data_IF_960143652537
#
_entry.id   IF_960143652537
#
_cell.length_a   1.000
_cell.length_b   1.000
_cell.length_c   1.000
_cell.angle_alpha   90.00
_cell.angle_beta   90.00
_cell.angle_gamma   90.00
#
_symmetry.space_group_name_H-M   'P 1'
#
loop_
_entity.id
_entity.type
_entity.pdbx_description
1 polymer ?
#
# COMPACT_ATOMS: atom_id res chain seq x y z
N UNK A 1 25.31 33.35 12.75
CA UNK A 1 23.99 33.95 13.54
C UNK A 1 23.09 32.57 12.22
N UNK A 2 22.51 32.24 12.61
CA UNK A 2 21.72 31.24 14.08
C UNK A 2 21.22 29.92 13.55
N UNK A 3 22.14 28.46 13.91
CA UNK A 3 21.76 26.97 13.62
C UNK A 3 21.05 26.43 15.09
N UNK A 4 20.57 27.08 15.76
CA UNK A 4 19.84 27.07 17.26
C UNK A 4 18.38 26.73 17.50
N UNK A 5 17.46 27.33 16.17
CA UNK A 5 16.17 27.08 15.79
C UNK A 5 15.86 25.90 15.47
N UNK A 6 16.25 25.04 14.82
CA UNK A 6 15.91 24.15 13.87
C UNK A 6 15.78 22.50 14.87
N UNK A 7 16.36 22.49 15.83
CA UNK A 7 16.47 21.79 16.87
C UNK A 7 15.11 21.70 17.81
N UNK A 8 15.57 22.85 17.97
CA UNK A 8 14.12 23.31 18.96
C UNK A 8 12.65 22.73 18.45
N UNK A 9 12.46 23.45 17.16
CA UNK A 9 11.03 22.67 16.28
C UNK A 9 10.89 21.09 16.11
N UNK A 10 12.13 20.52 15.78
CA UNK A 10 12.11 19.14 16.09
C UNK A 10 11.85 18.25 17.05
N UNK A 11 12.26 18.92 18.24
CA UNK A 11 11.70 18.20 19.63
C UNK A 11 10.67 18.59 20.72
N UNK A 12 9.31 19.28 19.51
CA UNK A 12 8.54 19.94 20.52
C UNK A 12 7.29 19.27 19.47
N UNK A 13 7.34 18.17 18.55
CA UNK A 13 6.76 17.52 17.36
C UNK A 13 6.67 16.16 17.87
N UNK A 14 7.47 15.66 19.39
CA UNK A 14 7.53 14.07 19.33
C UNK A 14 6.79 13.93 20.84
N UNK A 15 6.42 14.60 21.58
CA UNK A 15 6.06 14.33 22.91
C UNK A 15 4.53 15.56 23.22
N UNK A 16 3.96 15.02 22.82
CA UNK A 16 2.50 14.81 23.47
C UNK A 16 1.50 13.59 23.57
N UNK A 17 2.12 12.54 24.11
CA UNK A 17 1.02 11.26 23.91
C UNK A 17 1.14 10.46 24.99
N UNK A 18 1.46 10.47 26.13
CA UNK A 18 1.33 9.77 27.53
C UNK A 18 0.99 10.21 28.64
N UNK A 19 -0.40 9.92 28.89
CA UNK A 19 -1.07 10.05 30.20
C UNK A 19 -2.61 10.07 30.07
N UNK A 20 -2.87 8.90 29.65
CA UNK A 20 -4.72 9.17 30.02
C UNK A 20 -4.89 7.67 30.79
N UNK A 21 -5.33 7.21 32.07
CA UNK A 21 -5.56 6.63 33.42
C UNK A 21 -7.25 5.78 32.64
N UNK A 22 -7.03 4.73 32.82
CA UNK A 22 -8.01 3.89 32.88
C UNK A 22 -9.83 3.88 32.81
N UNK A 23 -11.18 3.34 32.63
CA UNK A 23 -11.86 2.84 33.00
C UNK A 23 -12.79 1.59 32.00
N UNK A 24 -12.99 0.99 33.24
CA UNK A 24 -13.83 -0.65 32.75
C UNK A 24 -14.92 -0.48 31.50
N UNK A 25 -14.77 0.52 30.63
CA UNK A 25 -15.58 0.44 29.26
C UNK A 25 -14.75 0.45 28.22
N UNK A 26 -13.58 -0.32 28.86
CA UNK A 26 -12.20 -0.47 27.67
C UNK A 26 -12.20 -1.88 27.06
N UNK A 27 -13.01 -2.59 27.42
CA UNK A 27 -12.68 -4.19 26.78
C UNK A 27 -13.39 -4.35 25.67
N UNK A 28 -14.74 -4.04 25.33
CA UNK A 28 -15.03 -3.88 24.32
C UNK A 28 -14.88 -3.24 23.13
N UNK A 29 -14.55 -2.08 23.56
CA UNK A 29 -13.61 -1.13 22.55
C UNK A 29 -12.40 -1.34 22.06
N UNK A 30 -11.76 -2.47 23.07
CA UNK A 30 -10.22 -3.14 22.33
C UNK A 30 -10.19 -4.25 21.59
N UNK A 31 -11.93 -5.11 22.11
CA UNK A 31 -11.87 -5.96 20.77
C UNK A 31 -12.37 -5.60 19.30
N UNK A 32 -12.56 -4.54 19.18
CA UNK A 32 -12.85 -3.80 17.99
C UNK A 32 -12.15 -3.17 17.53
N UNK A 33 -11.50 -2.21 18.18
CA UNK A 33 -10.59 -1.91 17.47
C UNK A 33 -9.49 -3.15 17.17
N UNK A 34 -9.22 -4.54 17.75
CA UNK A 34 -8.38 -5.41 17.46
C UNK A 34 -8.90 -5.86 16.11
N UNK A 35 -9.97 -6.13 16.12
CA UNK A 35 -10.89 -6.76 14.94
C UNK A 35 -10.38 -5.56 13.35
N UNK A 36 -10.85 -4.58 13.49
CA UNK A 36 -10.81 -3.47 13.01
C UNK A 36 -8.99 -3.39 12.57
N UNK A 37 -7.43 -3.68 13.11
CA UNK A 37 -6.65 -3.68 13.07
C UNK A 37 -6.80 -4.77 11.23
N UNK A 38 -7.08 -6.15 11.68
CA UNK A 38 -6.74 -7.40 11.07
C UNK A 38 -7.83 -7.16 9.50
N UNK A 39 -8.94 -6.45 9.70
CA UNK A 39 -9.66 -6.00 8.41
C UNK A 39 -9.24 -4.75 7.79
N UNK A 40 -8.71 -3.89 8.63
CA UNK A 40 -7.57 -3.43 7.65
C UNK A 40 -6.41 -3.42 6.82
N UNK A 41 -5.98 -4.82 7.03
CA UNK A 41 -4.99 -5.59 6.43
C UNK A 41 -5.75 -6.54 5.39
N UNK A 42 -7.06 -5.98 4.93
CA UNK A 42 -7.76 -7.62 4.05
C UNK A 42 -7.97 -6.04 2.76
N UNK A 43 -6.90 -6.77 1.42
CA UNK A 43 -7.00 -5.91 0.10
C UNK A 43 -8.84 -5.56 -0.16
N UNK A 44 -9.64 -7.00 0.14
CA UNK A 44 -11.20 -7.13 -0.33
C UNK A 44 -11.81 -6.99 0.26
N UNK A 45 -11.97 -5.99 1.86
CA UNK A 45 -12.40 -6.03 3.06
C UNK A 45 -13.84 -5.14 2.67
N UNK A 46 -14.81 -5.86 3.21
CA UNK A 46 -16.17 -4.96 3.20
C UNK A 46 -16.15 -3.85 3.47
N UNK A 47 -15.35 -3.19 3.32
CA UNK A 47 -15.41 -1.47 3.98
C UNK A 47 -14.57 -0.48 3.04
N UNK A 48 -15.19 0.20 3.45
CA UNK A 48 -14.68 1.92 2.86
C UNK A 48 -13.19 2.11 3.20
N UNK A 49 -12.25 2.10 2.48
CA UNK A 49 -11.27 2.90 3.12
C UNK A 49 -10.44 3.85 2.09
N UNK A 50 -9.56 4.62 2.48
CA UNK A 50 -9.42 5.62 1.90
C UNK A 50 -7.41 5.34 2.71
N UNK A 51 -6.21 4.73 2.03
CA UNK A 51 -5.17 4.54 2.16
C UNK A 51 -4.47 5.87 1.30
N UNK A 52 -3.83 6.31 2.31
CA UNK A 52 -2.78 7.70 1.54
C UNK A 52 -1.40 7.17 2.23
N UNK A 53 -0.31 6.74 1.47
CA UNK A 53 1.28 6.21 1.46
C UNK A 53 1.80 7.52 1.17
N UNK A 54 3.25 7.38 1.76
CA UNK A 54 4.11 8.48 1.13
C UNK A 54 5.29 7.19 1.25
N UNK A 55 6.06 7.23 -0.26
CA UNK A 55 6.95 5.66 -0.84
C UNK A 55 8.38 6.22 -1.19
N UNK A 56 9.21 6.53 -0.06
CA UNK A 56 10.89 7.08 -0.88
C UNK A 56 11.59 6.12 -1.18
N UNK A 57 12.73 5.69 -2.56
CA UNK A 57 13.00 5.13 -2.64
C UNK A 57 14.01 5.76 -3.01
N UNK A 58 15.69 4.77 -2.05
CA UNK A 58 16.73 5.45 -2.12
C UNK A 58 17.41 4.53 -3.03
N UNK A 59 18.55 5.34 -3.30
CA UNK A 59 19.78 5.09 -4.35
C UNK A 59 18.60 4.66 -5.65
N UNK A 60 17.88 5.27 -6.02
CA UNK A 60 17.28 4.89 -7.34
C UNK A 60 17.74 5.50 -8.63
N UNK A 61 17.83 4.61 -9.93
CA UNK A 61 18.76 4.67 -10.63
C UNK A 61 20.27 4.72 -10.56
N UNK A 62 20.86 5.64 -11.99
CA UNK A 62 22.43 5.67 -11.87
C UNK A 62 22.95 6.51 -10.81
N UNK A 63 21.95 7.90 -10.88
CA UNK A 63 22.26 8.53 -10.35
C UNK A 63 22.18 8.71 -8.52
N UNK A 64 21.58 7.29 -8.20
CA UNK A 64 21.26 7.00 -6.88
C UNK A 64 20.20 8.04 -6.35
N UNK A 65 19.34 8.11 -6.61
CA UNK A 65 18.62 9.47 -6.36
C UNK A 65 17.33 9.14 -5.07
N UNK A 66 16.46 10.21 -4.64
CA UNK A 66 15.85 9.51 -3.81
C UNK A 66 14.48 9.89 -3.96
N UNK A 67 13.54 8.82 -4.79
CA UNK A 67 12.48 9.10 -5.23
C UNK A 67 11.39 8.77 -4.46
N UNK A 68 10.69 9.91 -4.48
CA UNK A 68 9.13 10.16 -3.51
C UNK A 68 7.85 10.18 -4.36
N UNK A 69 7.44 8.93 -3.76
CA UNK A 69 5.93 9.08 -4.34
C UNK A 69 4.85 8.88 -3.09
N UNK A 70 4.10 10.01 -3.50
CA UNK A 70 2.83 9.99 -2.25
C UNK A 70 1.82 8.89 -3.36
N UNK A 71 0.52 8.40 -2.60
CA UNK A 71 -0.07 6.98 -2.91
C UNK A 71 -1.43 7.31 -2.89
N UNK A 72 -2.42 7.50 -3.67
CA UNK A 72 -3.74 7.41 -3.01
C UNK A 72 -4.49 6.03 -3.15
N UNK A 73 -5.09 5.45 -2.35
CA UNK A 73 -5.33 4.35 -2.75
C UNK A 73 -7.10 3.90 -2.28
N UNK A 74 -8.23 4.33 -2.62
CA UNK A 74 -9.37 4.02 -2.14
C UNK A 74 -9.78 2.89 -2.55
N UNK A 75 -10.65 2.46 -1.96
CA UNK A 75 -10.96 1.04 -1.78
C UNK A 75 -12.73 1.22 -1.65
N UNK A 76 -13.77 0.66 -2.25
CA UNK A 76 -15.18 0.81 -2.33
C UNK A 76 -15.56 -0.63 -2.46
N UNK A 77 -16.37 -0.86 -1.88
CA UNK A 77 -16.71 -2.29 -1.72
C UNK A 77 -18.36 -2.17 -2.17
N UNK A 78 -18.98 -2.73 -3.21
CA UNK A 78 -20.09 -2.88 -3.60
C UNK A 78 -20.51 -4.25 -3.55
N UNK A 79 -22.42 -4.23 -2.61
CA UNK A 79 -22.38 -5.38 -2.65
C UNK A 79 -23.39 -5.82 -3.67
N UNK A 80 -22.91 -6.98 -4.57
CA UNK A 80 -23.72 -6.93 -5.75
C UNK A 80 -24.95 -8.18 -4.83
N UNK A 81 -24.31 -9.40 -4.39
CA UNK A 81 -25.71 -10.18 -3.80
C UNK A 81 -25.42 -10.31 -2.29
N UNK A 82 -26.41 -11.09 -1.45
CA UNK A 82 -26.13 -11.51 -0.32
C UNK A 82 -24.78 -12.23 -0.48
N UNK A 83 -23.96 -13.02 -1.25
CA UNK A 83 -22.81 -13.77 -1.13
C UNK A 83 -21.51 -13.30 -2.02
N UNK A 84 -21.93 -12.04 -2.89
CA UNK A 84 -21.03 -11.37 -3.62
C UNK A 84 -20.77 -9.99 -3.19
N UNK A 85 -19.79 -9.25 -3.28
CA UNK A 85 -18.99 -8.32 -3.32
C UNK A 85 -17.80 -7.76 -4.73
N UNK A 86 -18.16 -6.79 -5.17
CA UNK A 86 -17.03 -6.06 -5.96
C UNK A 86 -16.97 -5.10 -5.41
N UNK A 87 -15.27 -5.12 -5.07
CA UNK A 87 -14.22 -4.46 -4.56
C UNK A 87 -13.59 -3.52 -6.10
N UNK A 88 -13.70 -2.43 -5.85
CA UNK A 88 -13.07 -1.24 -6.13
C UNK A 88 -11.85 -0.75 -5.85
N UNK A 89 -10.89 -0.46 -6.30
CA UNK A 89 -9.64 -0.05 -5.68
C UNK A 89 -8.99 0.83 -7.24
N UNK A 90 -8.81 2.24 -6.58
CA UNK A 90 -7.81 2.63 -7.45
C UNK A 90 -6.08 2.90 -6.83
N UNK A 91 -5.02 3.25 -7.85
CA UNK A 91 -3.86 3.65 -7.29
C UNK A 91 -3.64 4.67 -7.81
N UNK A 92 -3.83 5.96 -7.40
CA UNK A 92 -3.09 7.44 -7.95
C UNK A 92 -1.91 7.95 -7.20
N UNK A 93 -1.17 7.68 -8.16
CA UNK A 93 0.68 8.28 -7.43
C UNK A 93 1.34 9.06 -8.10
N UNK A 94 1.45 9.90 -7.28
CA UNK A 94 2.17 11.53 -7.49
C UNK A 94 3.72 11.34 -7.24
N UNK A 95 4.21 11.38 -7.83
CA UNK A 95 5.91 11.32 -7.83
C UNK A 95 6.63 12.58 -8.36
N UNK A 96 7.99 12.63 -7.22
CA UNK A 96 8.70 13.50 -7.71
C UNK A 96 10.39 13.18 -7.76
N UNK A 97 11.04 13.52 -9.01
CA UNK A 97 12.11 12.96 -9.34
C UNK A 97 12.58 13.97 -9.11
N UNK A 98 14.06 13.97 -7.63
CA UNK A 98 15.05 15.00 -7.73
C UNK A 98 15.81 15.49 -9.28
N UNK A 99 16.92 16.49 -8.71
CA UNK A 99 17.70 16.52 -10.08
C UNK A 99 18.29 15.20 -10.77
N UNK A 100 18.60 14.95 -12.16
CA UNK A 100 18.44 16.05 -12.78
C UNK A 100 17.17 16.09 -13.33
N UNK A 101 16.04 15.15 -12.98
CA UNK A 101 14.77 15.49 -13.81
C UNK A 101 14.39 16.90 -13.22
N UNK A 102 14.42 16.99 -11.44
CA UNK A 102 13.75 17.95 -11.14
C UNK A 102 12.35 17.81 -11.50
N UNK A 103 11.63 17.29 -10.80
CA UNK A 103 10.07 16.81 -11.77
C UNK A 103 9.30 16.51 -10.85
N UNK A 104 7.98 17.17 -10.40
CA UNK A 104 6.84 16.34 -9.62
C UNK A 104 5.52 16.55 -10.38
N UNK A 105 4.73 15.01 -10.74
CA UNK A 105 3.74 14.77 -11.56
C UNK A 105 3.25 13.62 -11.12
N UNK A 106 1.84 13.23 -11.70
CA UNK A 106 0.89 12.23 -11.75
C UNK A 106 1.63 11.32 -12.48
N UNK A 107 1.85 9.99 -12.04
CA UNK A 107 1.88 9.21 -12.64
C UNK A 107 0.90 7.67 -13.17
N UNK A 108 0.83 6.67 -13.68
CA UNK A 108 0.22 6.22 -14.14
C UNK A 108 -1.19 5.21 -12.88
N UNK A 109 -2.45 5.65 -13.65
CA UNK A 109 -3.63 5.53 -12.40
C UNK A 109 -3.62 3.81 -12.65
N UNK A 110 -4.10 3.37 -11.75
CA UNK A 110 -4.28 1.51 -11.62
C UNK A 110 -5.63 1.78 -11.31
N UNK A 111 -6.72 1.06 -12.10
CA UNK A 111 -7.91 0.43 -11.44
C UNK A 111 -8.11 -1.19 -11.48
N UNK A 112 -8.06 -0.99 -9.74
CA UNK A 112 -8.37 -2.85 -9.67
C UNK A 112 -9.80 -3.45 -9.25
N UNK A 113 -10.33 -4.24 -9.69
CA UNK A 113 -11.63 -4.91 -9.56
C UNK A 113 -11.60 -6.38 -8.90
N UNK A 114 -12.54 -6.77 -8.43
CA UNK A 114 -11.89 -7.84 -7.44
C UNK A 114 -13.81 -8.40 -7.08
N UNK A 115 -14.12 -9.87 -7.79
CA UNK A 115 -15.03 -10.48 -7.33
C UNK A 115 -14.40 -11.00 -5.74
N UNK A 116 -15.24 -10.88 -4.75
CA UNK A 116 -14.79 -12.07 -3.53
C UNK A 116 -16.29 -12.29 -2.97
N UNK A 117 -15.99 -13.25 -2.50
CA UNK A 117 -17.21 -13.77 -1.35
C UNK A 117 -17.79 -12.44 -0.09
N UNK A 118 -19.06 -12.34 -0.17
CA UNK A 118 -19.50 -11.66 0.99
C UNK A 118 -19.63 -12.60 2.17
N UNK A 119 -19.09 -12.46 2.88
CA UNK A 119 -19.46 -13.22 4.06
C UNK A 119 -17.92 -13.51 5.48
N UNK A 120 -18.41 -13.60 6.42
CA UNK A 120 -17.53 -13.62 7.18
C UNK A 120 -16.46 -15.25 7.54
N UNK A 121 -15.21 -15.18 6.77
CA UNK A 121 -14.63 -16.56 6.32
C UNK A 121 -12.80 -16.54 7.05
N UNK A 122 -12.92 -17.59 7.48
CA UNK A 122 -11.60 -17.27 7.79
C UNK A 122 -10.40 -17.66 6.07
N UNK A 123 -11.13 -18.10 5.43
CA UNK A 123 -9.95 -17.96 3.96
C UNK A 123 -11.12 -16.56 2.85
N UNK A 124 -10.15 -15.95 2.85
CA UNK A 124 -11.18 -15.22 1.67
C UNK A 124 -9.88 -14.60 0.36
N UNK A 125 -10.79 -14.71 -0.18
CA UNK A 125 -10.11 -14.67 -1.80
C UNK A 125 -10.80 -13.21 -2.49
N UNK A 126 -10.13 -12.68 -3.89
CA UNK A 126 -10.55 -11.86 -4.68
C UNK A 126 -10.29 -12.10 -5.89
N UNK A 127 -10.57 -12.19 -6.98
CA UNK A 127 -10.38 -12.53 -8.34
C UNK A 127 -10.95 -11.06 -9.61
N UNK A 128 -9.96 -11.00 -10.23
CA UNK A 128 -10.50 -9.99 -11.43
C UNK A 128 -10.02 -9.26 -12.55
N UNK A 129 -10.30 -8.31 -13.03
CA UNK A 129 -8.75 -7.29 -13.86
C UNK A 129 -8.35 -6.11 -12.71
N UNK A 130 -7.05 -6.17 -13.48
CA UNK A 130 -6.54 -4.75 -13.52
C UNK A 130 -6.42 -4.63 -14.36
N UNK A 131 -6.32 -2.48 -14.70
CA UNK A 131 -6.31 -1.85 -15.97
C UNK A 131 -5.59 -0.86 -15.44
N UNK A 132 -4.31 -0.19 -16.13
CA UNK A 132 -3.30 0.88 -16.15
C UNK A 132 -3.82 2.05 -17.61
N UNK A 133 -3.89 3.14 -16.53
CA UNK A 133 -4.25 4.25 -17.98
C UNK A 133 -2.78 4.78 -17.93
N UNK A 134 -2.25 5.10 -18.92
CA UNK A 134 -1.41 6.09 -19.53
C UNK A 134 -1.89 7.41 -19.09
N UNK A 135 -2.11 8.06 -17.79
CA UNK A 135 -2.60 9.65 -17.29
C UNK A 135 -1.06 10.06 -16.43
N UNK A 136 -0.01 9.93 -17.11
CA UNK A 136 1.53 10.94 -16.76
C UNK A 136 0.85 12.18 -17.36
N UNK A 137 1.32 12.90 -16.12
CA UNK A 137 1.34 14.31 -16.03
C UNK A 137 2.33 14.79 -15.49
N UNK A 138 3.19 15.94 -15.97
CA UNK A 138 3.56 15.46 -17.31
C UNK A 138 3.59 13.76 -18.18
N UNK A 139 3.42 14.22 -19.28
CA UNK A 139 3.50 12.77 -19.92
C UNK A 139 4.73 11.99 -19.37
N UNK A 140 5.78 12.41 -19.49
CA UNK A 140 6.82 11.78 -18.78
C UNK A 140 6.97 11.42 -17.88
N UNK A 141 6.31 11.28 -16.73
CA UNK A 141 5.73 10.42 -15.48
C UNK A 141 5.28 9.49 -15.62
N UNK A 142 4.94 9.13 -16.62
CA UNK A 142 3.56 7.96 -17.19
C UNK A 142 4.55 6.97 -18.20
N UNK A 143 4.14 5.79 -17.77
CA UNK A 143 4.60 5.00 -19.26
C UNK A 143 4.04 5.12 -20.65
N UNK A 144 3.05 5.78 -20.56
CA UNK A 144 2.92 6.37 -22.07
C UNK A 144 1.80 4.59 -22.45
N UNK A 145 1.61 4.26 -22.00
CA UNK A 145 0.96 2.60 -22.27
C UNK A 145 -0.55 1.97 -21.43
N UNK A 146 -1.18 1.58 -22.39
CA UNK A 146 -2.25 0.93 -21.75
C UNK A 146 -1.67 -0.75 -21.13
N UNK A 147 -2.19 -1.07 -20.38
CA UNK A 147 -2.07 -2.18 -19.41
C UNK A 147 -3.36 -2.78 -18.69
N UNK A 148 -3.38 -3.95 -19.32
CA UNK A 148 -4.07 -5.07 -18.02
C UNK A 148 -3.55 -6.40 -18.07
N UNK A 149 -4.10 -6.74 -16.76
CA UNK A 149 -4.35 -8.36 -16.69
C UNK A 149 -5.23 -9.00 -15.63
N UNK A 150 -4.78 -9.96 -15.33
CA UNK A 150 -5.41 -10.84 -14.21
C UNK A 150 -5.20 -10.10 -12.91
N UNK A 151 -5.74 -9.73 -11.74
CA UNK A 151 -5.30 -9.70 -10.29
C UNK A 151 -6.39 -10.38 -9.15
N UNK A 152 -5.33 -11.05 -8.27
CA UNK A 152 -5.78 -12.05 -7.56
C UNK A 152 -5.02 -11.70 -5.76
N UNK A 153 -6.16 -11.97 -5.35
CA UNK A 153 -5.68 -11.99 -3.84
C UNK A 153 -5.96 -13.41 -3.03
N UNK A 154 -5.61 -13.95 -2.25
CA UNK A 154 -5.92 -14.57 -1.08
C UNK A 154 -5.12 -14.14 0.33
N UNK A 155 -6.19 -14.76 1.14
CA UNK A 155 -5.40 -14.64 2.46
C UNK A 155 -6.31 -15.62 3.71
N UNK A 156 -5.48 -15.98 4.12
CA UNK A 156 -6.03 -16.51 6.20
C UNK A 156 -6.35 -15.35 6.92
N UNK A 157 -7.43 -15.38 7.82
CA UNK A 157 -7.58 -14.53 9.04
C UNK A 157 -7.32 -15.92 10.18
N UNK A 158 -6.17 -15.74 10.79
CA UNK A 158 -6.22 -16.70 11.69
C UNK A 158 -5.65 -16.66 13.24
N UNK A 159 -7.04 -15.72 13.99
CA UNK A 159 -6.70 -15.54 15.02
C UNK A 159 -5.99 -14.68 15.12
N UNK A 160 -4.67 -14.19 15.55
CA UNK A 160 -3.68 -12.80 15.64
C UNK A 160 -3.33 -13.06 14.31
N UNK A 161 -3.15 -13.51 13.26
CA UNK A 161 -2.48 -13.70 12.24
C UNK A 161 -3.35 -13.00 11.22
N UNK A 162 -2.80 -12.38 10.03
CA UNK A 162 -3.51 -12.19 8.88
C UNK A 162 -2.74 -12.25 7.98
N UNK A 163 -2.64 -13.50 7.29
CA UNK A 163 -1.41 -14.05 6.19
C UNK A 163 -1.79 -14.08 4.36
N UNK A 164 -1.59 -13.44 3.54
CA UNK A 164 -1.89 -13.75 2.44
C UNK A 164 -0.74 -13.50 1.30
N UNK A 165 -1.66 -13.01 -0.16
CA UNK A 165 -0.80 -12.61 -1.17
C UNK A 165 -1.95 -12.06 -2.09
N UNK A 166 -1.59 -10.42 -2.76
CA UNK A 166 -2.13 -10.04 -4.08
C UNK A 166 -0.64 -10.25 -5.05
N UNK A 167 -1.58 -10.93 -6.01
CA UNK A 167 -0.63 -10.70 -7.12
C UNK A 167 -1.45 -10.10 -8.59
N UNK A 168 -0.36 -9.68 -9.48
CA UNK A 168 -1.32 -8.67 -10.37
C UNK A 168 -0.33 -9.11 -11.41
N UNK A 169 -0.71 -9.82 -12.59
CA UNK A 169 0.05 -9.34 -13.71
C UNK A 169 -0.30 -8.32 -15.26
N UNK A 170 0.66 -7.56 -15.73
CA UNK A 170 -0.13 -6.83 -16.09
C UNK A 170 0.91 -7.03 -17.86
N UNK A 171 0.23 -6.53 -18.87
CA UNK A 171 1.07 -6.73 -20.03
C UNK A 171 0.11 -5.18 -21.00
N UNK A 172 1.51 -4.62 -21.87
CA UNK A 172 1.14 -3.62 -22.57
C UNK A 172 -0.10 -4.18 -23.84
N UNK A 173 -0.96 -3.45 -24.14
CA UNK A 173 -2.42 -4.02 -25.17
C UNK A 173 -1.97 -2.36 -26.07
N UNK A 174 -2.02 -1.05 -25.61
CA UNK A 174 -2.35 -0.14 -26.52
C UNK A 174 -1.11 0.96 -26.13
N UNK A 175 -1.11 2.00 -26.36
CA UNK A 175 -0.28 3.21 -26.21
C UNK A 175 0.56 3.69 -27.09
N UNK A 176 1.56 4.77 -27.04
CA UNK A 176 3.01 5.40 -27.66
C UNK A 176 3.92 4.26 -28.00
N UNK A 177 3.83 3.64 -29.18
CA UNK A 177 4.91 2.71 -30.03
C UNK A 177 6.28 3.13 -29.63
N UNK A 178 6.50 4.82 -29.43
CA UNK A 178 8.07 4.76 -29.48
C UNK A 178 8.53 4.54 -27.97
N UNK A 179 7.16 3.98 -26.47
CA UNK A 179 7.75 4.28 -25.49
C UNK A 179 7.74 2.20 -25.27
N UNK A 180 8.99 1.62 -23.87
CA UNK A 180 8.96 0.39 -24.13
C UNK A 180 7.65 -0.21 -23.41
N UNK A 181 7.15 -1.70 -23.92
CA UNK A 181 6.17 -2.16 -23.55
C UNK A 181 6.33 -2.82 -21.96
N UNK A 182 5.53 -2.80 -21.36
CA UNK A 182 5.13 -3.49 -19.91
C UNK A 182 4.82 -5.31 -20.16
N UNK A 183 5.82 -5.80 -19.29
CA UNK A 183 5.06 -7.21 -18.89
C UNK A 183 5.68 -7.34 -17.47
N UNK A 184 4.94 -7.28 -16.52
CA UNK A 184 5.79 -6.89 -15.10
C UNK A 184 4.63 -8.07 -14.61
N UNK A 185 5.14 -8.69 -13.81
CA UNK A 185 4.96 -9.09 -12.16
C UNK A 185 4.59 -8.53 -10.87
N UNK A 186 3.65 -8.46 -10.75
CA UNK A 186 3.53 -7.68 -9.15
C UNK A 186 2.99 -8.63 -7.81
N UNK A 187 3.68 -8.98 -7.13
CA UNK A 187 3.80 -9.61 -5.80
C UNK A 187 3.67 -8.59 -4.64
N UNK A 188 2.63 -8.82 -4.09
CA UNK A 188 2.58 -8.30 -2.15
C UNK A 188 2.10 -9.67 -1.53
N UNK A 189 3.23 -10.57 -0.99
CA UNK A 189 3.24 -11.77 0.26
C UNK A 189 2.89 -10.98 1.42
N UNK A 190 2.32 -10.83 2.27
CA UNK A 190 1.82 -10.59 3.87
C UNK A 190 1.81 -11.34 4.66
N UNK A 191 2.25 -11.25 5.79
CA UNK A 191 2.42 -11.79 6.83
C UNK A 191 2.12 -11.04 8.19
N UNK A 192 1.14 -10.80 8.88
CA UNK A 192 0.71 -10.11 10.18
C UNK A 192 0.29 -10.19 11.03
N UNK A 193 0.94 -10.16 12.19
CA UNK A 193 0.83 -10.78 13.59
C UNK A 193 -0.04 -9.77 14.28
N UNK A 194 -1.48 -9.70 14.90
CA UNK A 194 -1.74 -8.31 15.55
C UNK A 194 -2.14 -8.39 16.83
N UNK A 195 -1.37 -7.78 17.51
CA UNK A 195 -1.52 -7.71 19.05
C UNK A 195 -2.64 -6.88 19.56
N UNK A 196 -2.73 -7.08 20.98
CA UNK A 196 -3.54 -6.01 21.56
C UNK A 196 -3.62 -4.70 21.26
N UNK A 197 -4.62 -3.97 21.51
CA UNK A 197 -4.93 -2.84 21.20
C UNK A 197 -4.14 -1.93 19.73
N UNK A 198 -4.62 -2.82 18.81
CA UNK A 198 -4.66 -2.68 17.12
C UNK A 198 -3.13 -2.38 16.91
N UNK A 199 -2.54 -2.51 17.70
CA UNK A 199 -0.94 -2.88 16.85
C UNK A 199 -0.50 -4.18 16.26
N UNK A 200 0.02 -3.94 15.46
CA UNK A 200 0.49 -5.07 14.14
C UNK A 200 1.94 -4.77 14.06
N UNK A 201 3.05 -6.26 13.91
CA UNK A 201 4.19 -6.37 13.26
C UNK A 201 4.07 -7.43 11.94
N UNK A 202 4.68 -7.23 11.09
CA UNK A 202 4.36 -8.11 9.80
C UNK A 202 5.85 -7.63 8.56
N UNK A 203 5.31 -8.53 7.79
CA UNK A 203 6.46 -8.29 6.60
C UNK A 203 5.15 -8.09 5.19
N UNK A 204 5.39 -7.42 4.62
CA UNK A 204 4.27 -6.93 3.30
C UNK A 204 5.18 -5.78 2.39
N UNK A 205 5.79 -7.21 1.66
CA UNK A 205 7.04 -6.29 0.69
C UNK A 205 6.06 -5.82 -0.70
N UNK A 206 7.19 -5.34 -1.37
CA UNK A 206 6.49 -4.94 -2.80
C UNK A 206 7.32 -5.63 -3.86
N UNK A 207 7.10 -7.01 -4.86
CA UNK A 207 8.06 -7.45 -5.21
C UNK A 207 7.18 -6.99 -6.20
N UNK A 208 8.61 -7.27 -7.35
CA UNK A 208 8.67 -6.83 -8.73
C UNK A 208 8.97 -7.60 -9.84
N UNK A 209 8.32 -8.29 -10.85
CA UNK A 209 9.33 -9.20 -11.59
C UNK A 209 9.01 -8.71 -13.17
N UNK A 210 9.75 -8.07 -13.40
CA UNK A 210 10.08 -7.55 -15.21
C UNK A 210 10.17 -8.17 -16.33
N UNK A 211 9.51 -9.07 -16.79
CA UNK A 211 9.83 -10.14 -17.74
C UNK A 211 10.19 -9.68 -18.89
N UNK A 212 10.62 -8.69 -19.60
CA UNK A 212 11.09 -8.05 -20.39
C UNK A 212 12.91 -7.83 -19.85
N UNK A 213 13.18 -8.01 -18.93
CA UNK A 213 15.02 -7.92 -18.81
C UNK A 213 15.20 -9.62 -18.61
N UNK A 214 16.05 -10.12 -19.20
CA UNK A 214 16.51 -11.54 -19.49
C UNK A 214 17.14 -11.65 -18.00
N UNK A 215 17.79 -10.60 -17.69
CA UNK A 215 18.73 -10.87 -16.22
C UNK A 215 18.24 -10.25 -14.99
N UNK A 216 18.08 -10.67 -13.99
CA UNK A 216 17.82 -10.14 -12.84
C UNK A 216 16.76 -9.32 -12.65
N UNK A 217 15.16 -9.93 -13.08
CA UNK A 217 13.85 -9.54 -13.35
C UNK A 217 13.43 -9.44 -12.58
N UNK A 218 13.66 -9.47 -10.66
CA UNK A 218 13.06 -9.36 -9.82
C UNK A 218 14.04 -8.60 -9.06
N UNK A 219 13.20 -7.77 -7.87
CA UNK A 219 13.62 -7.20 -6.79
C UNK A 219 12.91 -8.09 -5.83
N UNK A 220 13.30 -7.97 -4.71
CA UNK A 220 13.35 -8.86 -3.55
C UNK A 220 13.43 -8.22 -2.22
N UNK A 221 12.61 -7.33 -1.46
CA UNK A 221 12.75 -6.48 -0.66
C UNK A 221 12.40 -7.72 0.85
N UNK A 222 13.13 -7.07 1.66
CA UNK A 222 13.49 -7.95 2.80
C UNK A 222 13.43 -6.84 4.10
N UNK A 223 12.15 -6.74 5.06
CA UNK A 223 12.13 -5.99 6.01
C UNK A 223 11.00 -6.01 7.05
N UNK A 224 10.44 -5.18 7.39
CA UNK A 224 8.83 -5.26 8.37
C UNK A 224 8.08 -3.88 7.63
N UNK A 225 7.18 -4.23 9.02
CA UNK A 225 5.44 -2.84 9.10
C UNK A 225 5.48 -2.72 9.97
N UNK A 226 5.34 -1.55 10.79
CA UNK A 226 4.39 -1.70 12.24
C UNK A 226 3.47 -1.25 11.27
N UNK A 227 2.22 -1.11 12.27
CA UNK A 227 1.18 -0.77 12.14
C UNK A 227 0.18 -0.36 13.44
N UNK A 228 -0.71 0.66 13.85
CA UNK A 228 -1.59 0.47 14.69
C UNK A 228 -2.65 1.11 14.34
N UNK A 229 -4.12 0.13 14.75
CA UNK A 229 -5.29 1.50 14.33
C UNK A 229 -5.62 1.62 15.77
N UNK A 230 -6.15 2.98 15.28
CA UNK A 230 -6.21 3.96 16.35
C UNK A 230 -7.29 5.05 16.15
N UNK A 231 -8.57 5.55 17.09
CA UNK A 231 -9.49 6.91 16.77
C UNK A 231 -9.03 8.27 17.46
N UNK A 232 -9.29 8.53 16.21
CA UNK A 232 -9.22 10.20 16.76
C UNK A 232 -11.05 10.65 16.41
N UNK A 233 -11.18 10.97 17.01
CA UNK A 233 -12.77 10.90 18.12
C UNK A 233 -13.33 10.40 17.32
N UNK A 234 -14.28 10.14 16.49
CA UNK A 234 -15.07 8.89 15.97
C UNK A 234 -14.51 8.79 14.55
N UNK A 235 -13.67 9.07 13.62
CA UNK A 235 -12.67 8.60 12.91
C UNK A 235 -11.78 7.35 13.05
N UNK A 236 -12.00 6.13 12.72
CA UNK A 236 -10.62 5.10 13.38
C UNK A 236 -9.91 4.97 11.74
N UNK A 237 -8.39 5.19 12.43
CA UNK A 237 -7.68 5.30 11.00
C UNK A 237 -6.21 4.22 11.76
N UNK A 238 -5.45 3.55 10.59
CA UNK A 238 -4.54 2.77 10.97
C UNK A 238 -3.20 3.39 10.31
N UNK A 239 -2.31 3.70 11.47
CA UNK A 239 -1.01 4.11 10.91
C UNK A 239 0.01 3.26 10.80
N UNK A 240 1.00 3.58 9.61
CA UNK A 240 1.93 2.50 9.55
C UNK A 240 3.06 2.63 9.39
N UNK A 241 4.17 2.32 9.39
CA UNK A 241 5.43 2.39 8.65
C UNK A 241 6.21 1.44 8.28
N UNK A 242 7.14 1.13 7.39
CA UNK A 242 7.91 0.50 6.92
C UNK A 242 9.35 0.32 6.61
N UNK A 243 10.29 -0.45 6.53
CA UNK A 243 11.38 -0.67 5.83
C UNK A 243 11.73 -2.01 5.39
N UNK A 244 12.26 -1.08 3.81
CA UNK A 244 12.82 -2.43 3.64
C UNK A 244 14.38 -2.03 2.82
N UNK A 245 14.75 -3.54 2.85
CA UNK A 245 15.90 -3.21 1.48
C UNK A 245 16.02 -4.47 1.00
N UNK A 246 16.27 -4.18 -0.87
CA UNK A 246 16.01 -4.94 -1.71
C UNK A 246 17.22 -6.14 -1.94
N UNK A 247 17.33 -6.98 -1.20
CA UNK A 247 18.59 -8.06 -1.19
C UNK A 247 18.96 -8.37 -2.84
N UNK A 248 17.78 -8.88 -3.72
CA UNK A 248 18.03 -9.21 -4.75
C UNK A 248 17.13 -7.97 -5.73
N UNK A 249 17.62 -7.35 -7.06
CA UNK A 249 17.49 -6.42 -7.63
C UNK A 249 18.03 -6.41 -8.74
N UNK A 250 17.88 -5.80 -10.18
CA UNK A 250 18.26 -4.95 -10.88
C UNK A 250 19.55 -4.00 -10.78
N UNK A 251 20.57 -3.71 -11.50
CA UNK A 251 21.58 -2.58 -11.20
C UNK A 251 20.98 -1.34 -10.76
N UNK A 252 20.02 -0.82 -11.58
CA UNK A 252 20.00 0.68 -11.56
C UNK A 252 18.49 0.35 -10.51
N UNK A 253 18.21 -0.51 -9.81
CA UNK A 253 16.57 -0.62 -9.21
C UNK A 253 17.02 0.42 -7.68
N UNK A 254 16.15 0.40 -6.96
CA UNK A 254 16.40 1.29 -5.64
C UNK A 254 16.47 -0.16 -4.56
N UNK A 255 17.62 0.39 -3.58
CA UNK A 255 18.30 -0.56 -3.15
C UNK A 255 17.48 -0.74 -1.52
N UNK A 256 16.62 0.26 -1.25
CA UNK A 256 16.22 0.49 -0.25
C UNK A 256 14.62 1.32 0.02
N UNK A 257 13.55 1.15 0.49
CA UNK A 257 12.62 2.25 0.87
C UNK A 257 12.04 2.17 1.93
N UNK A 258 11.53 3.55 2.24
CA UNK A 258 10.48 3.58 3.32
C UNK A 258 9.59 3.81 3.44
N UNK A 259 8.17 3.30 3.62
CA UNK A 259 6.99 3.47 3.49
C UNK A 259 6.04 4.02 4.70
N UNK A 260 5.47 5.05 4.81
CA UNK A 260 4.76 5.74 5.55
C UNK A 260 3.27 5.60 5.24
N UNK A 261 2.27 5.41 6.25
CA UNK A 261 0.68 5.17 6.07
C UNK A 261 0.08 6.02 6.41
N UNK A 262 -1.23 5.98 6.54
CA UNK A 262 -2.57 6.34 6.81
C UNK A 262 -3.64 6.00 6.13
N UNK A 263 -4.41 5.26 6.87
CA UNK A 263 -5.43 4.75 6.50
C UNK A 263 -6.71 5.14 7.12
N UNK A 264 -8.00 5.81 6.37
CA UNK A 264 -8.79 6.51 6.84
C UNK A 264 -10.05 5.29 6.77
N UNK A 265 -10.46 4.78 7.86
CA UNK A 265 -11.66 3.88 8.01
C UNK A 265 -13.23 3.64 7.79
N UNK A 266 -13.53 3.28 7.20
CA UNK A 266 -15.03 3.73 7.37
C UNK A 266 -15.97 2.10 7.25
N UNK A 267 -16.14 1.68 8.36
CA UNK A 267 -17.11 0.54 8.37
C UNK A 267 -18.36 0.59 8.37
N UNK A 268 -19.32 -0.28 7.62
CA UNK A 268 -20.28 -0.30 7.09
C UNK A 268 -20.65 -0.49 8.38
N UNK A 269 -22.24 0.18 8.92
CA UNK A 269 -23.16 0.09 10.23
C UNK A 269 -23.70 -1.18 10.06
N UNK A 270 -23.47 -1.73 11.07
CA UNK A 270 -24.43 -3.43 11.15
C UNK A 270 -25.94 -3.03 10.65
#
# INVERSE_FOLDING_TARGET
>A
MKKSNLRRLLLNILFPCLMISSGMAQQDKASDISELAKQSQNPVANMYSVPVSYLGNFNSGADKLLISTLMLKPVIPVTLSKNLLLIFRAIVPVTYMPSPANKTGLSDIQLQFYLSPNGKSHFIWGLGPMISVPSGIPADMGSGKWTAGPDAVVLFMLKQWVIGALVTQRWTFAGNGSMTDINQLYINAFANYNFKHGWALGYSPEIYVNWNQPDYAWNLPVGLVISKVLKLGKQPLSVSLAGYYNVIRPADYTNMYIKAGITFLFPKAK
#
